data_IF_672831303100
#
_entry.id   IF_672831303100
#
_cell.length_a   1.000
_cell.length_b   1.000
_cell.length_c   1.000
_cell.angle_alpha   90.00
_cell.angle_beta   90.00
_cell.angle_gamma   90.00
#
_symmetry.space_group_name_H-M   'P 1'
#
loop_
_entity.id
_entity.type
_entity.pdbx_description
1 polymer ?
#
# COMPACT_ATOMS: atom_id res chain seq x y z
N UNK A 1 32.94 61.26 -32.03
CA UNK A 1 32.60 61.46 -33.38
C UNK A 1 33.49 59.78 -34.06
N UNK A 2 31.97 59.09 -33.96
CA UNK A 2 32.69 57.47 -34.78
C UNK A 2 32.07 56.68 -34.50
N UNK A 3 31.15 56.43 -35.50
CA UNK A 3 29.96 55.72 -35.53
C UNK A 3 29.98 54.23 -36.88
N UNK A 4 29.22 53.65 -36.61
CA UNK A 4 28.62 52.05 -37.24
C UNK A 4 29.69 50.99 -37.02
N UNK A 5 29.27 50.15 -36.93
CA UNK A 5 27.97 49.31 -37.36
C UNK A 5 27.55 47.64 -36.78
N UNK A 6 26.34 47.44 -36.28
CA UNK A 6 25.28 46.87 -37.00
C UNK A 6 25.38 45.17 -37.03
N UNK A 7 24.41 44.88 -36.64
CA UNK A 7 23.83 42.74 -36.96
C UNK A 7 23.76 42.33 -36.41
N UNK A 8 22.25 41.61 -35.91
CA UNK A 8 22.39 40.86 -34.88
C UNK A 8 20.80 40.74 -34.61
N UNK A 9 20.13 40.38 -35.90
CA UNK A 9 18.31 40.22 -36.05
C UNK A 9 17.84 38.56 -35.52
N UNK A 10 16.65 38.67 -34.51
CA UNK A 10 15.96 37.23 -34.47
C UNK A 10 15.59 37.17 -33.49
N UNK A 11 14.70 36.34 -32.50
CA UNK A 11 13.51 36.31 -33.64
C UNK A 11 11.93 35.83 -32.42
N UNK A 12 11.25 36.10 -32.98
CA UNK A 12 9.61 36.51 -32.02
C UNK A 12 9.43 35.10 -31.63
N UNK A 13 7.89 35.32 -30.53
CA UNK A 13 6.78 34.91 -29.89
C UNK A 13 6.79 33.90 -28.90
N UNK A 14 5.81 34.76 -27.57
CA UNK A 14 4.92 34.09 -27.04
C UNK A 14 5.45 32.46 -26.58
N UNK A 15 4.59 32.16 -25.60
CA UNK A 15 3.99 30.80 -24.74
C UNK A 15 3.93 30.93 -23.48
N UNK A 16 3.42 31.20 -22.84
CA UNK A 16 2.58 31.23 -21.45
C UNK A 16 2.26 29.92 -21.83
N UNK A 17 2.47 28.60 -20.39
CA UNK A 17 2.23 27.49 -20.07
C UNK A 17 2.45 27.56 -18.84
N UNK A 18 1.10 27.94 -18.12
CA UNK A 18 0.43 27.64 -16.86
C UNK A 18 0.23 26.04 -17.20
N UNK A 19 0.47 25.59 -15.78
CA UNK A 19 0.46 23.81 -15.35
C UNK A 19 -1.48 24.12 -15.07
N UNK A 20 -2.04 23.31 -15.45
CA UNK A 20 -3.29 23.03 -15.13
C UNK A 20 -3.09 21.46 -14.74
N UNK A 21 -3.41 21.27 -13.28
CA UNK A 21 -3.23 19.78 -12.59
C UNK A 21 -4.29 19.19 -12.34
N UNK A 22 -5.29 19.04 -12.84
CA UNK A 22 -6.80 17.62 -12.78
C UNK A 22 -6.75 18.12 -10.48
N UNK A 23 -7.96 18.17 -10.45
CA UNK A 23 -8.15 17.54 -9.15
C UNK A 23 -9.19 16.25 -9.12
N UNK A 24 -8.16 15.27 -8.66
CA UNK A 24 -8.37 13.68 -8.82
C UNK A 24 -9.37 13.28 -7.88
N UNK A 25 -10.71 13.41 -8.14
CA UNK A 25 -11.24 13.04 -6.83
C UNK A 25 -11.56 11.52 -6.59
N UNK A 26 -11.49 10.98 -5.52
CA UNK A 26 -11.53 9.65 -5.26
C UNK A 26 -13.32 9.26 -5.35
N UNK A 27 -13.50 8.38 -5.89
CA UNK A 27 -14.82 8.07 -5.52
C UNK A 27 -14.60 7.03 -4.41
N UNK A 28 -15.84 6.75 -3.43
CA UNK A 28 -16.02 6.00 -3.07
C UNK A 28 -17.01 4.86 -3.53
N UNK A 29 -16.39 3.42 -3.97
CA UNK A 29 -17.80 2.33 -4.39
C UNK A 29 -17.74 1.44 -3.22
N UNK A 30 -19.44 1.95 -3.39
CA UNK A 30 -20.03 1.41 -1.96
C UNK A 30 -20.22 -0.05 -2.48
N UNK A 31 -19.77 -1.15 -1.67
CA UNK A 31 -19.88 -2.18 -2.32
C UNK A 31 -21.06 -2.99 -1.45
N UNK A 32 -21.98 -3.60 -2.92
CA UNK A 32 -23.26 -4.18 -2.68
C UNK A 32 -22.66 -5.95 -2.68
N UNK A 33 -23.42 -6.39 -1.37
CA UNK A 33 -23.23 -7.75 -0.98
C UNK A 33 -24.49 -7.93 -1.67
N UNK A 34 -24.41 -9.05 -2.67
CA UNK A 34 -26.05 -9.56 -2.99
C UNK A 34 -25.85 -11.43 -3.26
N UNK A 35 -26.67 -12.00 -1.70
CA UNK A 35 -26.48 -13.12 -1.98
C UNK A 35 -26.76 -13.99 -3.00
N UNK A 36 -26.27 -15.29 -3.26
CA UNK A 36 -27.06 -16.52 -3.75
C UNK A 36 -28.13 -17.12 -3.33
N UNK A 37 -29.69 -16.96 -3.90
CA UNK A 37 -30.41 -18.49 -3.76
C UNK A 37 -30.93 -18.58 -4.69
N UNK A 38 -30.18 -20.28 -4.16
CA UNK A 38 -30.96 -21.27 -4.81
C UNK A 38 -32.10 -21.95 -4.91
N UNK A 39 -32.69 -21.62 -5.89
CA UNK A 39 -33.98 -21.80 -6.37
C UNK A 39 -34.26 -23.55 -6.45
N UNK A 40 -34.82 -24.17 -5.63
CA UNK A 40 -35.38 -25.63 -5.59
C UNK A 40 -36.78 -25.75 -6.53
N UNK A 41 -37.04 -26.97 -6.93
CA UNK A 41 -37.76 -27.53 -8.20
C UNK A 41 -37.00 -28.81 -8.40
N UNK A 42 -37.72 -30.49 -8.57
CA UNK A 42 -39.04 -30.72 -7.77
C UNK A 42 -39.73 -31.40 -8.34
N UNK A 43 -39.54 -32.54 -8.10
CA UNK A 43 -40.15 -33.86 -9.39
C UNK A 43 -39.83 -35.50 -8.36
N UNK A 44 -41.01 -35.89 -8.06
CA UNK A 44 -40.67 -37.04 -7.25
C UNK A 44 -41.34 -37.84 -8.76
N UNK A 45 -40.72 -39.52 -9.04
CA UNK A 45 -41.55 -40.17 -9.71
C UNK A 45 -41.39 -41.60 -9.09
N UNK A 46 -41.91 -42.30 -8.67
CA UNK A 46 -41.92 -43.57 -7.87
C UNK A 46 -42.39 -44.65 -9.42
N UNK A 47 -41.37 -46.16 -9.46
CA UNK A 47 -42.14 -47.12 -9.76
C UNK A 47 -41.10 -48.37 -9.60
N UNK A 48 -41.73 -49.49 -9.26
CA UNK A 48 -41.26 -50.55 -8.98
C UNK A 48 -40.87 -51.59 -9.62
N UNK A 49 -39.82 -53.01 -9.95
CA UNK A 49 -39.52 -53.70 -10.46
C UNK A 49 -39.11 -54.27 -11.79
N UNK A 50 -38.27 -54.59 -12.36
CA UNK A 50 -38.24 -56.48 -12.25
C UNK A 50 -36.73 -56.95 -12.90
N UNK A 51 -36.31 -57.94 -12.30
CA UNK A 51 -35.30 -58.72 -12.21
C UNK A 51 -35.20 -59.23 -13.79
N UNK A 52 -33.61 -58.75 -14.02
CA UNK A 52 -32.70 -59.85 -14.88
C UNK A 52 -31.12 -59.79 -14.82
N UNK A 53 -30.99 -61.12 -14.79
CA UNK A 53 -29.54 -61.41 -14.55
C UNK A 53 -28.46 -61.00 -16.02
N UNK A 54 -27.01 -61.15 -14.98
CA UNK A 54 -25.73 -61.30 -16.27
C UNK A 54 -25.30 -59.92 -16.54
N UNK A 55 -24.10 -59.73 -16.41
CA UNK A 55 -22.69 -60.24 -15.91
C UNK A 55 -21.39 -60.15 -15.73
N UNK A 56 -20.53 -60.83 -14.89
CA UNK A 56 -19.21 -60.56 -14.83
C UNK A 56 -18.57 -59.72 -15.37
N UNK A 57 -17.85 -58.78 -15.31
CA UNK A 57 -16.90 -57.80 -15.82
C UNK A 57 -15.83 -57.36 -14.45
N UNK A 58 -14.83 -58.27 -13.74
CA UNK A 58 -13.77 -58.32 -13.48
C UNK A 58 -13.10 -56.77 -13.50
N UNK A 59 -13.20 -55.78 -12.96
CA UNK A 59 -12.23 -54.84 -12.84
C UNK A 59 -11.91 -54.26 -11.49
N UNK A 60 -10.90 -54.17 -10.58
CA UNK A 60 -10.80 -53.87 -9.42
C UNK A 60 -10.17 -52.26 -9.97
N UNK A 61 -11.37 -51.50 -10.16
CA UNK A 61 -11.06 -49.96 -10.40
C UNK A 61 -11.27 -49.33 -8.47
N UNK A 62 -9.63 -49.54 -8.24
CA UNK A 62 -9.53 -48.51 -7.01
C UNK A 62 -10.03 -47.40 -7.08
N UNK A 63 -11.08 -47.11 -6.53
CA UNK A 63 -11.56 -45.42 -6.14
C UNK A 63 -10.58 -45.73 -4.82
N UNK A 64 -9.32 -45.14 -5.00
CA UNK A 64 -8.67 -43.83 -4.31
C UNK A 64 -9.90 -42.87 -4.00
N UNK A 65 -10.49 -42.49 -2.88
CA UNK A 65 -11.01 -41.44 -2.38
C UNK A 65 -10.00 -40.04 -2.86
N UNK A 66 -10.47 -39.11 -4.38
CA UNK A 66 -10.44 -38.28 -4.75
C UNK A 66 -10.52 -37.19 -3.55
N UNK A 67 -8.33 -37.26 -3.06
CA UNK A 67 -8.14 -36.66 -1.93
C UNK A 67 -8.91 -34.98 -1.96
N UNK A 68 -9.90 -34.91 -0.92
CA UNK A 68 -10.35 -33.34 -0.71
C UNK A 68 -9.36 -32.42 -0.42
N UNK A 69 -10.01 -31.57 -1.21
CA UNK A 69 -8.86 -30.11 -1.63
C UNK A 69 -8.23 -29.78 -0.31
N UNK A 70 -6.91 -29.83 0.05
CA UNK A 70 -6.36 -29.76 1.47
C UNK A 70 -6.61 -28.49 1.33
N UNK A 71 -6.71 -27.78 2.41
CA UNK A 71 -6.83 -26.08 2.47
C UNK A 71 -5.44 -25.99 2.57
N UNK A 72 -5.49 -24.87 1.58
CA UNK A 72 -4.27 -24.46 0.92
C UNK A 72 -3.35 -23.46 2.53
N UNK A 73 -2.27 -24.21 3.28
CA UNK A 73 -1.99 -23.51 4.83
C UNK A 73 -1.29 -22.07 4.19
N UNK A 74 -0.89 -21.70 3.10
CA UNK A 74 -0.64 -20.43 2.75
C UNK A 74 -1.55 -19.30 2.51
N UNK A 75 -2.89 -20.22 2.08
CA UNK A 75 -4.31 -19.12 2.14
C UNK A 75 -4.02 -18.38 3.68
N UNK A 76 -4.44 -18.70 4.96
CA UNK A 76 -4.58 -18.62 5.98
C UNK A 76 -3.34 -17.24 6.76
N UNK A 77 -1.86 -17.24 6.06
CA UNK A 77 -0.85 -16.85 6.07
C UNK A 77 -1.25 -15.36 5.53
N UNK A 78 -1.77 -15.86 4.30
CA UNK A 78 -2.26 -14.36 3.39
C UNK A 78 -3.07 -13.46 3.88
N UNK A 79 -3.98 -13.97 4.53
CA UNK A 79 -4.88 -13.62 5.10
C UNK A 79 -4.75 -12.57 6.31
N UNK A 80 -3.83 -13.60 7.17
CA UNK A 80 -3.26 -12.85 7.83
C UNK A 80 -2.11 -11.26 7.64
N UNK A 81 -1.56 -11.32 6.30
CA UNK A 81 -0.87 -10.42 6.28
C UNK A 81 -1.68 -9.61 5.57
N UNK A 82 -2.81 -9.80 4.91
CA UNK A 82 -3.69 -8.94 4.24
C UNK A 82 -4.28 -8.06 5.29
N UNK A 83 -4.49 -8.63 6.76
CA UNK A 83 -5.28 -7.61 7.76
C UNK A 83 -4.33 -6.83 8.24
N UNK A 84 -2.97 -7.26 8.42
CA UNK A 84 -1.52 -5.77 8.88
C UNK A 84 -1.73 -5.44 7.59
N UNK A 85 -1.78 -5.37 6.08
CA UNK A 85 -1.72 -4.34 5.19
C UNK A 85 -2.55 -3.33 5.61
N UNK A 86 -3.73 -3.90 5.52
CA UNK A 86 -4.69 -2.92 5.68
C UNK A 86 -4.64 -1.76 6.63
N UNK A 87 -4.24 -2.36 7.96
CA UNK A 87 -3.88 -1.19 9.26
C UNK A 87 -2.66 -0.36 8.40
N UNK A 88 -1.58 -0.43 7.43
CA UNK A 88 -1.11 0.41 7.22
C UNK A 88 -0.87 1.80 6.67
N UNK A 89 -2.09 2.11 6.32
CA UNK A 89 -2.33 3.50 5.81
C UNK A 89 -2.87 4.28 6.69
N UNK A 90 -3.34 3.84 8.00
CA UNK A 90 -3.97 4.41 8.74
C UNK A 90 -3.81 5.89 9.62
N UNK A 91 -2.31 6.14 9.18
CA UNK A 91 -1.29 7.78 9.67
C UNK A 91 -1.22 8.63 8.40
N UNK A 92 -1.40 7.80 7.35
CA UNK A 92 -1.24 9.04 5.70
C UNK A 92 -1.57 10.45 5.92
N UNK A 93 -3.23 10.86 6.05
CA UNK A 93 -3.41 11.70 5.85
C UNK A 93 -3.21 12.50 7.82
N UNK A 94 -2.65 12.26 8.20
CA UNK A 94 -2.34 13.07 9.34
C UNK A 94 -0.81 13.32 8.97
N UNK A 95 0.30 12.44 8.36
CA UNK A 95 1.68 12.70 8.34
C UNK A 95 1.77 13.57 7.08
N UNK A 96 0.91 13.22 6.02
CA UNK A 96 0.63 14.37 4.61
C UNK A 96 0.42 16.30 4.95
N UNK A 97 -0.56 15.86 6.29
CA UNK A 97 -1.06 17.42 6.87
C UNK A 97 -0.02 18.03 7.95
N UNK A 98 0.94 17.08 8.63
CA UNK A 98 1.72 17.30 9.26
C UNK A 98 2.95 17.72 8.74
N UNK A 99 3.60 17.34 7.71
CA UNK A 99 4.72 17.99 6.73
C UNK A 99 4.17 18.80 6.11
N UNK A 100 2.95 19.24 5.64
CA UNK A 100 2.33 20.65 4.91
C UNK A 100 2.51 21.70 6.01
N UNK A 101 2.14 21.46 6.97
CA UNK A 101 1.80 22.25 8.57
C UNK A 101 3.04 22.79 8.60
N UNK A 102 4.28 22.07 8.88
CA UNK A 102 5.52 22.12 9.05
C UNK A 102 6.19 22.99 8.06
N UNK A 103 5.94 22.99 6.67
CA UNK A 103 6.73 23.53 5.49
C UNK A 103 5.66 24.96 5.35
N UNK A 104 5.01 25.28 6.08
CA UNK A 104 4.21 26.85 6.15
C UNK A 104 4.24 27.16 7.40
N UNK A 105 4.67 26.71 8.39
CA UNK A 105 5.53 27.24 9.47
C UNK A 105 3.88 27.16 10.44
N UNK A 106 3.06 26.50 10.04
CA UNK A 106 1.86 26.20 11.22
C UNK A 106 1.84 25.06 12.11
N UNK A 107 1.08 25.30 13.09
CA UNK A 107 0.89 23.92 14.00
C UNK A 107 1.81 23.38 14.70
N UNK A 108 3.38 24.00 14.33
CA UNK A 108 4.77 23.04 14.43
C UNK A 108 4.50 21.65 15.42
N UNK A 109 4.00 22.45 16.68
CA UNK A 109 4.26 21.41 17.95
C UNK A 109 3.07 20.46 17.79
N UNK A 110 1.79 20.70 17.09
CA UNK A 110 0.71 19.44 16.81
C UNK A 110 1.71 18.69 15.43
N UNK A 111 2.08 18.98 14.68
CA UNK A 111 2.80 18.41 13.59
C UNK A 111 3.48 17.87 13.60
N UNK A 112 4.59 18.29 14.64
CA UNK A 112 5.98 17.36 15.70
C UNK A 112 5.21 15.92 16.12
N UNK A 113 3.76 16.36 17.26
CA UNK A 113 3.40 15.14 18.16
C UNK A 113 2.66 13.81 16.76
N UNK A 114 2.15 14.15 16.04
CA UNK A 114 1.64 13.58 14.67
C UNK A 114 2.70 12.70 14.39
N UNK A 115 3.65 13.44 13.50
CA UNK A 115 5.00 13.11 12.88
C UNK A 115 5.36 11.63 14.19
N UNK A 116 5.51 11.91 15.30
CA UNK A 116 5.97 10.89 16.40
C UNK A 116 5.12 9.95 16.03
N UNK A 117 3.99 10.38 16.45
CA UNK A 117 3.02 9.23 16.98
C UNK A 117 2.31 8.19 15.44
N UNK A 118 2.85 8.91 14.42
CA UNK A 118 2.75 8.06 13.06
C UNK A 118 4.22 7.12 12.74
N UNK A 119 5.33 7.94 13.52
CA UNK A 119 6.61 6.78 13.95
C UNK A 119 6.32 5.60 14.36
N UNK A 120 5.39 6.18 15.61
CA UNK A 120 5.42 4.86 16.96
C UNK A 120 4.43 3.79 15.68
N UNK A 121 3.50 4.24 15.27
CA UNK A 121 2.42 3.12 14.84
C UNK A 121 3.73 2.20 13.22
N UNK A 122 4.42 2.81 13.21
CA UNK A 122 5.38 2.44 11.98
C UNK A 122 5.94 0.90 12.61
N UNK A 123 6.57 1.32 13.49
CA UNK A 123 7.49 0.71 14.35
C UNK A 123 6.45 -0.65 15.04
N UNK A 124 5.17 -0.89 15.74
CA UNK A 124 4.06 -1.28 16.26
C UNK A 124 4.19 -2.33 14.98
N UNK A 125 3.68 -1.97 13.63
CA UNK A 125 3.66 -3.05 12.39
C UNK A 125 4.87 -3.54 12.14
N UNK A 126 6.09 -3.02 12.22
CA UNK A 126 7.19 -3.93 12.41
C UNK A 126 7.34 -5.05 13.36
N UNK A 127 6.69 -4.25 14.68
CA UNK A 127 6.88 -6.01 15.46
C UNK A 127 5.45 -7.04 15.43
N UNK A 128 4.39 -6.58 14.89
CA UNK A 128 3.15 -7.03 14.43
C UNK A 128 3.98 -7.98 13.41
N UNK A 129 4.35 -7.70 12.48
CA UNK A 129 4.78 -8.78 10.80
C UNK A 129 5.84 -9.44 11.44
N UNK A 130 6.91 -9.45 12.60
CA UNK A 130 7.89 -10.10 13.55
C UNK A 130 7.38 -11.33 13.89
N UNK A 131 5.93 -11.14 14.42
CA UNK A 131 5.12 -12.23 14.96
C UNK A 131 4.17 -13.18 13.65
N UNK A 132 3.96 -12.81 12.58
CA UNK A 132 3.11 -13.07 11.63
C UNK A 132 4.36 -14.55 11.17
N UNK A 133 3.85 -15.58 11.06
CA UNK A 133 4.29 -17.00 10.28
C UNK A 133 4.00 -16.56 8.98
N UNK A 134 4.83 -16.47 8.00
CA UNK A 134 4.48 -16.47 6.45
C UNK A 134 5.22 -17.10 5.18
N UNK A 135 5.62 -18.07 6.05
CA UNK A 135 6.84 -19.03 5.55
C UNK A 135 6.24 -20.21 4.76
N UNK A 136 5.14 -20.35 4.21
CA UNK A 136 4.29 -20.86 3.06
C UNK A 136 4.00 -20.29 2.20
N UNK A 137 4.19 -18.65 2.09
CA UNK A 137 3.96 -17.70 0.78
C UNK A 137 5.26 -17.88 -0.07
N UNK A 138 4.77 -17.79 -0.65
CA UNK A 138 6.02 -17.80 -1.95
C UNK A 138 6.67 -16.07 -1.59
N UNK A 139 8.37 -16.06 -1.85
CA UNK A 139 9.10 -14.66 -1.97
C UNK A 139 8.52 -14.23 -0.21
N UNK A 140 8.51 -14.80 0.56
CA UNK A 140 7.84 -14.00 2.05
C UNK A 140 8.81 -13.58 2.57
N UNK A 141 10.25 -14.01 2.75
CA UNK A 141 11.53 -13.23 2.95
C UNK A 141 11.82 -12.08 2.37
N UNK A 142 11.61 -12.19 1.12
CA UNK A 142 11.97 -10.84 0.26
C UNK A 142 10.51 -9.85 0.62
N UNK A 143 9.01 -10.03 0.85
CA UNK A 143 8.67 -9.23 1.30
C UNK A 143 8.36 -8.67 2.52
N UNK A 144 8.23 -9.77 3.37
CA UNK A 144 8.88 -8.96 4.70
C UNK A 144 9.98 -8.41 4.65
N UNK A 145 11.09 -8.08 4.10
CA UNK A 145 12.12 -7.77 4.20
C UNK A 145 11.98 -6.73 3.78
N UNK A 146 11.46 -5.85 2.76
CA UNK A 146 10.71 -4.86 1.81
C UNK A 146 9.99 -4.49 2.67
N UNK A 147 9.14 -4.79 3.39
CA UNK A 147 7.66 -4.29 3.90
C UNK A 147 8.40 -3.62 5.67
N UNK A 148 9.14 -4.56 5.94
CA UNK A 148 10.22 -4.25 7.54
C UNK A 148 10.70 -2.49 6.84
N UNK A 149 11.54 -2.69 5.92
CA UNK A 149 12.13 -1.57 5.26
C UNK A 149 11.33 -0.35 4.99
N UNK A 150 10.33 -0.35 4.41
CA UNK A 150 9.35 0.39 4.40
C UNK A 150 8.65 1.07 5.38
N UNK A 151 8.95 0.05 6.34
CA UNK A 151 8.19 1.27 7.65
C UNK A 151 9.21 1.96 8.30
N UNK A 152 10.54 1.06 8.59
CA UNK A 152 11.33 1.18 9.13
C UNK A 152 11.55 3.08 8.56
N UNK A 153 12.14 2.91 7.41
CA UNK A 153 12.57 4.03 6.92
C UNK A 153 11.38 5.33 6.81
N UNK A 154 10.19 4.31 6.35
CA UNK A 154 9.01 5.85 6.72
C UNK A 154 9.23 6.46 8.35
N UNK A 155 9.49 5.47 9.05
CA UNK A 155 9.45 5.87 10.86
C UNK A 155 10.05 6.88 10.84
N UNK A 156 11.36 6.75 10.38
CA UNK A 156 12.56 7.27 10.34
C UNK A 156 12.50 8.81 9.67
N UNK A 157 11.47 8.58 8.15
CA UNK A 157 11.37 10.12 7.82
C UNK A 157 10.23 10.97 8.58
N UNK A 158 9.26 10.28 9.37
CA UNK A 158 8.04 10.88 10.36
C UNK A 158 9.43 11.78 11.72
N UNK A 159 9.95 10.72 12.40
CA UNK A 159 10.94 11.14 12.78
C UNK A 159 12.00 12.87 12.63
N UNK A 160 12.26 12.39 11.40
CA UNK A 160 13.43 13.32 11.12
C UNK A 160 12.32 14.81 10.60
N UNK A 161 10.80 14.97 10.19
CA UNK A 161 10.34 15.65 9.92
C UNK A 161 10.04 16.44 11.27
N UNK A 162 9.60 15.30 12.06
CA UNK A 162 9.53 16.32 13.62
C UNK A 162 10.38 17.08 14.23
N UNK A 163 11.81 16.28 14.29
CA UNK A 163 12.66 17.09 14.87
C UNK A 163 12.82 18.45 13.82
N UNK A 164 12.64 18.63 12.79
CA UNK A 164 12.54 19.66 11.59
C UNK A 164 11.60 20.36 12.01
N UNK A 165 10.40 20.23 12.71
CA UNK A 165 9.46 21.04 12.99
C UNK A 165 9.64 21.94 14.46
N UNK A 166 10.62 21.11 15.20
CA UNK A 166 10.85 21.63 16.43
C UNK A 166 12.09 22.61 16.00
N UNK A 167 12.43 22.29 15.01
CA UNK A 167 14.12 23.10 15.18
C UNK A 167 13.02 24.52 13.70
N UNK A 168 12.70 24.63 13.25
CA UNK A 168 11.92 25.18 12.60
C UNK A 168 11.04 26.68 13.57
N UNK A 169 10.45 25.99 14.56
CA UNK A 169 9.48 26.17 15.78
C UNK A 169 10.93 27.40 16.50
N UNK A 170 12.35 27.35 15.87
CA UNK A 170 13.16 28.37 16.92
C UNK A 170 12.83 29.68 16.02
N UNK A 171 14.11 30.69 17.07
CA UNK A 171 14.54 31.57 16.35
C UNK A 171 15.00 31.91 14.65
N UNK A 172 14.16 32.89 13.83
CA UNK A 172 14.89 32.29 12.24
C UNK A 172 14.19 31.26 11.49
N UNK A 173 13.91 30.26 11.88
CA UNK A 173 13.26 28.97 11.47
C UNK A 173 12.70 28.68 10.41
N UNK A 174 11.74 29.95 10.73
CA UNK A 174 10.53 30.46 9.71
C UNK A 174 10.68 31.95 9.17
N UNK A 175 11.12 32.13 7.65
CA UNK A 175 11.12 33.55 6.93
C UNK A 175 9.88 33.25 5.96
N UNK A 176 8.82 34.37 6.08
CA UNK A 176 7.79 34.52 5.32
C UNK A 176 6.96 33.63 5.22
N UNK A 177 6.56 32.47 6.70
CA UNK A 177 5.61 31.36 6.94
C UNK A 177 6.22 30.63 6.15
N UNK A 178 7.61 30.33 5.47
CA UNK A 178 7.58 29.21 5.21
C UNK A 178 9.60 28.77 6.11
N UNK A 179 8.95 27.67 6.39
CA UNK A 179 10.03 26.50 7.13
C UNK A 179 11.21 26.88 6.63
N UNK A 180 12.45 26.74 7.13
CA UNK A 180 13.77 26.83 6.46
C UNK A 180 13.99 24.98 6.28
N UNK A 181 14.84 25.29 5.66
CA UNK A 181 15.27 23.62 5.21
C UNK A 181 16.40 23.55 6.03
N UNK A 182 16.32 22.21 6.70
CA UNK A 182 17.28 21.89 7.40
C UNK A 182 18.16 20.61 7.34
N UNK A 183 19.33 20.05 7.91
CA UNK A 183 19.33 18.62 7.53
C UNK A 183 18.41 17.86 7.93
N UNK A 184 17.63 17.71 9.38
CA UNK A 184 16.59 17.45 9.33
C UNK A 184 15.66 17.06 8.35
N UNK A 185 15.48 18.11 7.79
CA UNK A 185 14.47 18.13 6.14
C UNK A 185 15.14 16.91 5.05
N UNK A 186 16.10 17.48 4.99
CA UNK A 186 16.55 16.70 3.72
C UNK A 186 16.79 14.98 4.54
N UNK A 187 17.21 15.21 5.90
CA UNK A 187 16.66 12.92 6.15
C UNK A 187 16.00 12.56 5.92
N UNK A 188 14.82 13.33 6.17
CA UNK A 188 13.42 12.69 6.22
C UNK A 188 12.97 12.67 4.49
N UNK A 189 13.64 13.33 3.82
CA UNK A 189 13.20 13.06 2.43
C UNK A 189 14.37 12.00 1.84
N UNK A 190 15.42 12.04 2.21
CA UNK A 190 15.95 10.98 1.76
C UNK A 190 15.39 9.71 2.44
N UNK A 191 15.00 9.02 3.51
CA UNK A 191 14.28 8.42 4.55
C UNK A 191 12.86 7.79 3.32
N UNK A 192 12.20 8.88 3.05
CA UNK A 192 10.79 9.22 2.12
C UNK A 192 11.41 8.61 1.01
N UNK A 193 12.13 8.75 0.09
CA UNK A 193 12.82 8.23 -0.39
C UNK A 193 12.96 6.52 -0.66
N UNK A 194 13.71 6.37 0.45
CA UNK A 194 13.74 4.43 0.67
C UNK A 194 12.88 3.79 0.51
N UNK A 195 11.40 4.27 1.81
CA UNK A 195 10.54 4.04 1.93
C UNK A 195 9.54 3.86 0.69
N UNK A 196 9.58 4.76 -0.15
CA UNK A 196 9.12 4.80 -1.05
C UNK A 196 9.67 3.74 -2.29
N UNK A 197 10.79 3.50 -2.28
CA UNK A 197 11.15 2.34 -3.00
C UNK A 197 11.07 0.95 -2.13
N UNK A 198 11.15 0.72 -1.22
CA UNK A 198 10.65 -0.50 -0.73
C UNK A 198 9.19 -1.02 -0.70
N UNK A 199 7.98 0.33 -0.52
CA UNK A 199 6.62 -0.09 -0.79
C UNK A 199 6.52 -0.42 -2.06
N UNK A 200 6.95 0.21 -3.40
CA UNK A 200 7.48 -0.47 -4.69
C UNK A 200 7.21 -1.52 -4.70
N UNK A 201 8.44 -2.26 -4.20
CA UNK A 201 8.70 -3.83 -3.92
C UNK A 201 7.76 -4.51 -3.64
N UNK A 202 7.36 -4.33 -2.17
CA UNK A 202 6.58 -5.17 -1.06
C UNK A 202 4.95 -5.25 -2.08
N UNK A 203 4.32 -4.18 -2.36
CA UNK A 203 3.40 -4.18 -3.56
C UNK A 203 3.44 -4.66 -4.70
N UNK A 204 4.46 -5.10 -5.12
CA UNK A 204 4.76 -6.47 -6.55
C UNK A 204 4.61 -7.60 -5.96
N UNK A 205 5.23 -8.08 -4.88
CA UNK A 205 5.06 -8.74 -4.22
C UNK A 205 4.18 -9.07 -3.52
N UNK A 206 3.79 -8.57 -2.96
CA UNK A 206 1.96 -8.96 -2.00
C UNK A 206 1.10 -9.06 -2.97
N UNK A 207 0.70 -7.78 -4.35
CA UNK A 207 -0.18 -7.85 -5.36
C UNK A 207 -0.01 -9.66 -6.11
N UNK A 208 1.29 -10.05 -6.49
CA UNK A 208 1.12 -11.53 -6.60
C UNK A 208 0.38 -12.48 -5.58
N UNK A 209 0.75 -12.60 -4.83
CA UNK A 209 0.26 -13.51 -3.44
C UNK A 209 -1.17 -13.35 -3.41
N UNK A 210 -2.09 -11.99 -3.22
CA UNK A 210 -2.78 -11.26 -3.63
C UNK A 210 -4.40 -11.92 -4.34
N UNK A 211 -3.47 -11.97 -5.55
CA UNK A 211 -4.19 -12.50 -6.67
C UNK A 211 -4.45 -13.83 -6.68
N UNK A 212 -3.02 -14.65 -6.67
CA UNK A 212 -3.77 -16.13 -5.98
C UNK A 212 -4.65 -16.83 -5.35
N UNK A 213 -4.90 -15.76 -3.82
CA UNK A 213 -5.91 -16.17 -3.02
C UNK A 213 -7.02 -14.81 -3.42
N UNK A 214 -7.07 -14.42 -4.22
CA UNK A 214 -8.52 -13.21 -4.61
C UNK A 214 -8.43 -12.37 -3.04
N UNK A 215 -7.07 -12.00 -2.82
CA UNK A 215 -7.05 -10.78 -1.56
C UNK A 215 -6.89 -9.57 -2.40
N UNK A 216 -7.51 -8.62 -1.47
CA UNK A 216 -7.16 -6.93 -1.75
C UNK A 216 -5.62 -6.66 -2.63
N UNK A 217 -5.35 -6.66 -3.22
CA UNK A 217 -4.43 -5.63 -3.82
C UNK A 217 -4.44 -4.33 -3.34
N UNK A 218 -2.88 -4.19 -2.98
CA UNK A 218 -2.29 -2.72 -2.15
C UNK A 218 -1.08 -1.88 -3.47
N UNK A 219 -1.47 -0.53 -3.37
CA UNK A 219 -0.81 0.81 -3.61
C UNK A 219 0.49 0.71 -3.33
N UNK A 220 1.79 1.08 -3.82
CA UNK A 220 2.54 1.23 -2.74
C UNK A 220 2.05 2.71 -1.70
N UNK A 221 1.49 3.57 -1.95
CA UNK A 221 1.07 4.29 -0.99
C UNK A 221 0.63 4.05 -0.10
N UNK A 222 -0.44 2.70 0.40
CA UNK A 222 -1.52 1.80 1.13
C UNK A 222 -0.39 0.93 2.01
N UNK A 223 0.75 1.30 1.74
CA UNK A 223 1.74 0.23 2.22
C UNK A 223 3.11 1.05 2.99
#
# INVERSE_FOLDING_TARGET
>A
PGQGDDGGRGGKRTGSRLPLIAAIGVGIAVLGVGAGALLSGGGDDDKKTDASTNVSATAPASNEPSASPTADPARDQAVALDKLLADSGSSRASVIKAVADVKKCANLQQAAADLRAAAKQRGELVTRLNGLSVDKLPNHAQLTGALTSAWKASASADQHYAAWADQVGGKNGCKKGQARTTSQAQAGNRQSGVASAQKGKAAGLWNAIAGKYGLTQRQPTQL
#
